data_IF_440791876489
#
_entry.id   IF_440791876489
#
_cell.length_a   1.000
_cell.length_b   1.000
_cell.length_c   1.000
_cell.angle_alpha   90.00
_cell.angle_beta   90.00
_cell.angle_gamma   90.00
#
_symmetry.space_group_name_H-M   'P 1'
#
loop_
_entity.id
_entity.type
_entity.pdbx_description
1 polymer ?
#
# COMPACT_ATOMS: atom_id res chain seq x y z
N UNK A 1 -6.11 -6.75 24.68
CA UNK A 1 -6.06 -6.20 23.23
C UNK A 1 -4.88 -5.33 23.16
N UNK A 2 -4.05 -5.49 22.30
CA UNK A 2 -2.50 -4.51 21.86
C UNK A 2 -3.98 -3.12 21.05
N UNK A 3 -2.29 -2.04 21.37
CA UNK A 3 -2.70 -0.59 20.65
C UNK A 3 -3.27 -0.96 19.24
N UNK A 4 -2.65 -1.19 18.83
CA UNK A 4 -2.66 -2.12 17.13
C UNK A 4 -4.15 -2.68 16.62
N UNK A 5 -4.73 -3.56 17.80
CA UNK A 5 -5.58 -4.30 17.62
C UNK A 5 -6.90 -3.45 17.34
N UNK A 6 -6.99 -2.57 18.62
CA UNK A 6 -8.08 -1.21 19.41
C UNK A 6 -8.08 -0.62 17.98
N UNK A 7 -6.75 0.52 17.17
CA UNK A 7 -7.14 0.97 16.20
C UNK A 7 -7.23 0.42 15.11
N UNK A 8 -6.93 -0.90 14.86
CA UNK A 8 -8.15 -1.57 13.28
C UNK A 8 -9.24 -1.64 13.53
N UNK A 9 -9.70 -2.25 14.91
CA UNK A 9 -11.03 -2.13 14.90
C UNK A 9 -11.96 -0.63 14.91
N UNK A 10 -10.73 0.59 15.40
CA UNK A 10 -11.88 1.50 15.42
C UNK A 10 -11.38 2.31 13.58
N UNK A 11 -10.90 2.34 13.25
CA UNK A 11 -10.12 2.02 11.58
C UNK A 11 -11.85 1.57 10.74
N UNK A 12 -11.66 -0.16 11.14
CA UNK A 12 -13.25 -1.06 10.44
C UNK A 12 -14.13 -0.14 10.76
N UNK A 13 -14.70 0.75 11.32
CA UNK A 13 -15.72 1.27 12.14
C UNK A 13 -15.80 2.68 11.74
N UNK A 14 -14.72 3.03 10.46
CA UNK A 14 -14.70 4.31 10.26
C UNK A 14 -14.55 5.58 10.93
N UNK A 15 -14.22 5.29 12.36
CA UNK A 15 -13.95 6.15 13.42
C UNK A 15 -12.55 6.71 13.36
N UNK A 16 -12.26 7.39 12.42
CA UNK A 16 -10.71 7.89 11.83
C UNK A 16 -9.76 8.59 12.90
N UNK A 17 -10.73 9.32 13.56
CA UNK A 17 -9.82 10.48 14.82
C UNK A 17 -9.24 9.38 15.86
N UNK A 18 -10.37 8.66 16.30
CA UNK A 18 -10.14 7.83 17.06
C UNK A 18 -9.17 6.45 16.87
N UNK A 19 -8.84 6.30 15.92
CA UNK A 19 -7.84 5.52 15.04
C UNK A 19 -6.20 5.92 15.12
N UNK A 20 -6.60 7.13 14.30
CA UNK A 20 -5.54 7.85 14.45
C UNK A 20 -4.40 8.40 16.50
N UNK A 21 -5.76 8.23 17.03
CA UNK A 21 -5.06 8.34 18.59
C UNK A 21 -4.40 6.88 19.12
N UNK A 22 -5.08 5.86 18.25
CA UNK A 22 -5.10 4.85 18.70
C UNK A 22 -3.38 3.96 17.71
N UNK A 23 -3.72 4.28 16.80
CA UNK A 23 -1.84 4.32 15.97
C UNK A 23 -1.15 5.02 16.58
N UNK A 24 -1.33 5.98 16.99
CA UNK A 24 -0.52 6.96 17.42
C UNK A 24 0.38 5.60 19.01
N UNK A 25 -0.85 5.46 19.92
CA UNK A 25 -0.47 4.54 20.47
C UNK A 25 0.83 3.51 20.24
N UNK A 26 -0.13 2.64 19.43
CA UNK A 26 0.97 1.74 18.78
C UNK A 26 1.98 2.03 18.10
N UNK A 27 2.37 2.96 17.53
CA UNK A 27 3.55 3.20 17.65
C UNK A 27 4.72 3.46 18.03
N UNK A 28 3.80 4.24 19.60
CA UNK A 28 5.12 4.63 20.55
C UNK A 28 5.09 3.31 21.31
N UNK A 29 4.13 2.04 21.04
CA UNK A 29 4.19 0.96 22.07
C UNK A 29 5.46 -0.32 20.96
N UNK A 30 5.77 0.28 20.25
CA UNK A 30 6.84 -0.47 18.92
C UNK A 30 6.22 -1.59 18.36
N UNK A 31 4.51 -1.31 18.10
CA UNK A 31 3.39 -2.62 17.37
C UNK A 31 3.26 -2.21 15.92
N UNK A 32 3.94 -3.14 15.30
CA UNK A 32 3.83 -3.04 14.19
C UNK A 32 3.96 -1.34 13.49
N UNK A 33 5.46 -1.43 13.59
CA UNK A 33 5.37 0.41 13.17
C UNK A 33 5.41 0.76 11.61
N UNK A 34 6.00 -0.13 10.74
CA UNK A 34 5.29 0.24 9.39
C UNK A 34 4.22 0.27 9.12
N UNK A 35 3.03 -0.94 9.68
CA UNK A 35 1.61 -0.72 9.28
C UNK A 35 0.85 0.03 10.17
N UNK A 36 1.04 0.21 11.24
CA UNK A 36 0.81 1.30 12.37
C UNK A 36 0.95 2.74 11.46
N UNK A 37 1.92 2.97 10.74
CA UNK A 37 1.82 4.05 10.48
C UNK A 37 1.67 4.27 8.94
N UNK A 38 1.45 3.30 8.14
CA UNK A 38 0.62 3.04 7.13
C UNK A 38 -0.96 3.06 7.17
N UNK A 39 -1.51 2.63 8.11
CA UNK A 39 -3.28 2.77 8.72
C UNK A 39 -3.47 4.36 9.25
N UNK A 40 -2.64 4.97 9.93
CA UNK A 40 -2.90 6.49 10.43
C UNK A 40 -2.63 7.49 8.54
N UNK A 41 -1.50 6.96 8.32
CA UNK A 41 -1.41 7.83 6.79
C UNK A 41 -2.87 7.68 6.18
N UNK A 42 -3.51 6.56 6.18
CA UNK A 42 -4.72 6.60 5.98
C UNK A 42 -5.90 7.07 6.23
N UNK A 43 -5.72 7.21 7.56
CA UNK A 43 -6.98 7.60 8.18
C UNK A 43 -6.98 9.22 7.74
N UNK A 44 -6.02 9.77 7.88
CA UNK A 44 -5.36 11.34 7.08
C UNK A 44 -6.16 11.98 6.74
N UNK A 45 -5.48 10.33 5.26
CA UNK A 45 -5.98 10.81 4.15
C UNK A 45 -7.82 11.27 3.99
N UNK A 46 -8.09 10.06 4.96
CA UNK A 46 -9.93 9.63 4.96
C UNK A 46 -10.92 11.45 5.67
N UNK A 47 -9.20 11.85 6.30
CA UNK A 47 -9.89 13.42 7.02
C UNK A 47 -9.13 14.56 6.21
N UNK A 48 -9.02 14.08 4.93
CA UNK A 48 -7.92 15.31 4.04
C UNK A 48 -6.48 16.19 4.26
N UNK A 49 -5.71 15.09 5.18
CA UNK A 49 -4.72 15.40 5.75
C UNK A 49 -3.53 14.64 5.02
N UNK A 50 -3.82 15.43 3.84
CA UNK A 50 -2.74 14.45 2.63
C UNK A 50 -1.47 14.67 2.97
N UNK A 51 -0.78 15.54 3.59
CA UNK A 51 0.67 16.09 4.23
C UNK A 51 1.15 15.44 5.10
N UNK A 52 -0.06 15.36 6.27
CA UNK A 52 0.27 14.29 7.13
C UNK A 52 0.47 12.57 6.89
N UNK A 53 -0.60 12.11 6.38
CA UNK A 53 -0.16 10.79 5.42
C UNK A 53 0.71 10.39 4.61
N UNK A 54 1.10 11.46 3.87
CA UNK A 54 2.45 11.28 3.07
C UNK A 54 4.03 11.42 4.13
N UNK A 55 3.78 11.67 4.92
CA UNK A 55 4.69 11.85 6.12
C UNK A 55 4.36 10.69 7.01
N UNK A 56 3.26 9.92 7.24
CA UNK A 56 3.24 8.51 7.51
C UNK A 56 3.82 7.50 6.46
N UNK A 57 3.15 7.73 5.65
CA UNK A 57 3.56 6.55 4.32
C UNK A 57 5.13 6.85 4.31
N UNK A 58 6.54 7.82 4.20
CA UNK A 58 7.53 7.74 4.20
C UNK A 58 8.14 7.28 5.22
N UNK A 59 7.68 7.73 6.59
CA UNK A 59 7.98 6.85 8.00
C UNK A 59 7.51 5.54 7.73
N UNK A 60 6.65 5.08 6.96
CA UNK A 60 6.66 3.54 7.28
C UNK A 60 7.59 2.95 6.33
N UNK A 61 7.70 3.50 5.44
CA UNK A 61 8.85 3.01 4.45
C UNK A 61 10.65 3.04 5.12
N UNK A 62 10.91 3.95 5.78
CA UNK A 62 11.37 3.92 6.69
C UNK A 62 11.49 2.96 7.77
N UNK A 63 10.68 2.54 8.37
CA UNK A 63 10.80 1.42 9.50
C UNK A 63 10.77 -0.13 8.85
N UNK A 64 10.55 -0.23 7.28
CA UNK A 64 10.30 -1.00 6.54
C UNK A 64 10.14 -0.64 5.17
N UNK A 65 11.18 -1.17 4.80
CA UNK A 65 11.55 -0.89 2.87
C UNK A 65 11.08 -1.72 2.22
N UNK A 66 10.08 -2.71 2.51
CA UNK A 66 9.64 -3.58 2.09
C UNK A 66 7.88 -3.75 2.08
N UNK A 67 7.71 -2.22 2.83
CA UNK A 67 6.42 -2.22 2.72
C UNK A 67 5.17 -1.76 1.50
N UNK A 68 5.01 -2.64 0.67
CA UNK A 68 4.25 -2.86 -0.29
C UNK A 68 3.33 -1.94 -0.44
N UNK A 69 2.05 -1.25 0.54
CA UNK A 69 1.61 -0.94 1.02
C UNK A 69 1.34 0.65 1.03
N UNK A 70 2.90 0.89 1.76
CA UNK A 70 3.33 2.16 1.86
C UNK A 70 3.36 2.60 0.50
N UNK A 71 4.36 1.82 -0.52
CA UNK A 71 4.43 2.46 -1.71
C UNK A 71 3.17 2.13 -2.81
N UNK A 72 2.54 1.67 -2.98
CA UNK A 72 0.98 2.23 -3.37
C UNK A 72 0.39 3.29 -3.15
N UNK A 73 0.32 3.62 -1.57
CA UNK A 73 -0.29 4.60 -1.15
C UNK A 73 0.53 5.88 -1.52
N UNK A 74 1.64 5.98 -1.42
CA UNK A 74 2.56 7.57 -2.30
C UNK A 74 2.90 7.31 -3.54
N UNK A 75 2.38 6.34 -4.45
CA UNK A 75 2.26 6.23 -5.63
C UNK A 75 0.82 6.63 -6.18
N UNK A 76 0.24 6.40 -5.44
CA UNK A 76 -1.45 7.06 -5.43
C UNK A 76 -1.67 8.37 -5.20
N UNK A 77 -0.98 9.07 -3.81
CA UNK A 77 -0.18 10.38 -4.13
C UNK A 77 0.29 10.94 -5.34
N UNK A 78 1.16 10.84 -5.89
CA UNK A 78 1.72 11.04 -6.69
C UNK A 78 0.72 11.29 -7.66
N UNK A 79 -0.02 10.13 -8.10
CA UNK A 79 -1.05 9.90 -9.30
C UNK A 79 -1.86 11.10 -8.76
N UNK A 80 -2.25 11.22 -7.93
CA UNK A 80 -3.53 12.49 -8.01
C UNK A 80 -3.01 13.97 -7.57
N UNK A 81 -1.25 13.72 -7.67
CA UNK A 81 -0.65 15.06 -7.48
C UNK A 81 -0.62 15.44 -9.14
N UNK A 82 -0.62 14.53 -10.08
CA UNK A 82 -0.22 14.51 -11.58
C UNK A 82 1.28 14.44 -11.48
N UNK A 83 2.04 14.00 -10.78
CA UNK A 83 3.25 13.14 -10.48
C UNK A 83 3.83 11.84 -11.14
N UNK A 84 3.38 11.55 -12.45
CA UNK A 84 3.03 10.48 -13.31
C UNK A 84 4.04 9.17 -12.93
N UNK A 85 5.64 10.35 -13.44
CA UNK A 85 6.97 8.97 -12.83
C UNK A 85 6.89 8.91 -11.97
N UNK A 86 6.64 9.54 -10.66
CA UNK A 86 6.71 9.29 -9.52
C UNK A 86 5.83 8.71 -9.16
N UNK A 87 4.45 8.32 -9.63
CA UNK A 87 3.84 7.20 -9.41
C UNK A 87 3.95 6.38 -9.82
N UNK A 88 4.58 6.03 -10.98
CA UNK A 88 4.97 4.80 -11.77
C UNK A 88 6.18 4.17 -10.94
N UNK A 89 7.51 5.12 -10.78
CA UNK A 89 8.44 4.33 -9.89
C UNK A 89 7.98 3.70 -8.17
N UNK A 90 6.49 4.50 -7.95
CA UNK A 90 6.69 3.81 -6.67
C UNK A 90 5.65 2.16 -6.69
N UNK A 91 5.11 2.66 -8.15
CA UNK A 91 3.82 1.24 -7.95
C UNK A 91 4.95 0.03 -8.79
N UNK A 92 6.18 0.44 -10.06
CA UNK A 92 6.83 -0.55 -10.01
C UNK A 92 7.52 -0.93 -8.67
N UNK A 93 8.52 -0.23 -7.96
CA UNK A 93 9.26 -0.74 -6.80
C UNK A 93 7.89 -1.68 -6.25
N UNK A 94 6.66 -1.29 -5.58
CA UNK A 94 5.48 -2.44 -4.96
C UNK A 94 5.68 -4.13 -5.76
N UNK A 95 5.49 -3.44 -7.18
CA UNK A 95 5.33 -4.43 -7.95
C UNK A 95 7.05 -5.32 -7.86
N UNK A 96 8.10 -4.42 -7.77
CA UNK A 96 9.51 -5.70 -7.56
C UNK A 96 9.63 -6.70 -6.48
N UNK A 97 8.69 -5.87 -5.14
CA UNK A 97 8.53 -6.99 -3.70
C UNK A 97 7.50 -8.24 -3.84
N UNK A 98 6.46 -7.93 -4.54
CA UNK A 98 5.27 -8.19 -4.68
C UNK A 98 4.96 -8.51 -5.97
N UNK A 99 5.17 -9.08 -6.91
CA UNK A 99 4.89 -9.31 -8.32
C UNK A 99 3.14 -9.48 -8.55
N UNK A 100 2.28 -9.86 -8.16
CA UNK A 100 0.75 -10.39 -7.78
C UNK A 100 0.58 -9.56 -6.96
N UNK A 101 0.85 -8.37 -6.39
CA UNK A 101 0.29 -7.36 -5.98
C UNK A 101 -1.05 -6.54 -6.82
N UNK A 102 -2.10 -7.25 -6.69
CA UNK A 102 -3.32 -6.75 -7.62
C UNK A 102 -3.20 -5.51 -7.52
N UNK A 103 -3.47 -4.55 -6.40
CA UNK A 103 -3.86 -3.48 -6.55
C UNK A 103 -2.78 -2.18 -7.13
N UNK A 104 -1.53 -3.10 -7.13
CA UNK A 104 -0.17 -2.25 -7.65
C UNK A 104 -0.42 -2.47 -9.26
N UNK A 105 -0.86 -3.58 -9.73
CA UNK A 105 -1.67 -3.10 -11.11
C UNK A 105 -2.34 -2.87 -11.52
N UNK A 106 -3.56 -2.72 -10.95
CA UNK A 106 -4.64 -1.78 -11.22
C UNK A 106 -4.12 -0.51 -10.96
N UNK A 107 -3.88 0.33 -10.27
CA UNK A 107 -2.84 1.84 -10.13
C UNK A 107 -2.46 2.12 -11.28
N UNK A 108 -1.08 1.28 -12.17
CA UNK A 108 -0.13 1.15 -13.00
C UNK A 108 -1.37 1.25 -14.99
N UNK A 109 -2.45 0.49 -14.15
CA UNK A 109 -3.57 0.64 -15.25
C UNK A 109 -4.07 1.86 -15.25
N UNK A 110 -4.01 2.13 -14.13
CA UNK A 110 -4.98 3.99 -14.56
C UNK A 110 -4.18 5.18 -14.52
N UNK A 111 -2.75 4.94 -14.43
CA UNK A 111 -1.24 5.65 -15.07
C UNK A 111 -1.62 5.44 -16.27
N UNK A 112 -1.38 4.29 -16.63
CA UNK A 112 -1.15 4.38 -18.23
C UNK A 112 -2.59 4.26 -19.02
N UNK A 113 -3.72 4.32 -18.73
CA UNK A 113 -5.22 5.19 -19.04
C UNK A 113 -4.67 6.83 -19.27
N UNK A 114 -4.26 7.57 -18.14
CA UNK A 114 -4.37 8.91 -17.92
C UNK A 114 -3.16 9.20 -19.01
N UNK A 115 -1.62 8.71 -19.34
CA UNK A 115 -0.74 8.68 -20.03
C UNK A 115 -1.74 8.57 -21.88
N UNK A 116 -2.95 8.07 -21.80
CA UNK A 116 -2.96 8.16 -23.39
C UNK A 116 -2.59 6.72 -23.73
N UNK A 117 -1.85 5.57 -22.87
CA UNK A 117 -1.04 4.23 -23.13
C UNK A 117 -2.03 3.19 -23.04
N UNK A 118 -3.44 3.02 -23.87
CA UNK A 118 -4.40 2.29 -23.83
C UNK A 118 -3.96 0.86 -23.52
N UNK A 119 -2.76 -0.12 -24.64
CA UNK A 119 -2.64 -1.19 -24.23
C UNK A 119 -1.94 -1.63 -23.22
N UNK A 120 -1.33 -0.27 -22.78
CA UNK A 120 -0.41 -1.13 -21.32
C UNK A 120 -1.33 -0.65 -20.60
N UNK A 121 -2.58 -0.19 -20.69
CA UNK A 121 -3.42 -0.36 -19.06
C UNK A 121 -4.68 -1.40 -19.54
N UNK A 122 -4.65 -1.42 -20.59
CA UNK A 122 -5.63 -3.13 -20.31
C UNK A 122 -4.46 -4.64 -20.18
N UNK A 123 -3.30 -3.78 -20.39
CA UNK A 123 -2.31 -5.22 -20.37
C UNK A 123 -2.76 -5.35 -18.83
N UNK A 124 -1.89 -4.16 -17.97
CA UNK A 124 -1.85 -3.84 -16.46
C UNK A 124 -3.24 -4.39 -15.37
N UNK A 125 -4.72 -3.98 -16.58
CA UNK A 125 -5.84 -4.34 -15.95
C UNK A 125 -6.20 -5.85 -15.37
N UNK A 126 -5.87 -6.39 -16.81
CA UNK A 126 -6.00 -8.24 -16.52
C UNK A 126 -5.12 -8.39 -15.49
N UNK A 127 -3.76 -8.21 -15.54
CA UNK A 127 -2.72 -8.78 -14.22
C UNK A 127 -3.86 -8.18 -12.86
N UNK A 128 -3.95 -7.28 -12.83
CA UNK A 128 -4.66 -7.19 -11.73
C UNK A 128 -5.83 -8.04 -11.01
N UNK A 129 -6.53 -8.28 -12.46
CA UNK A 129 -7.70 -8.94 -12.30
C UNK A 129 -7.51 -10.40 -11.82
N UNK A 130 -6.31 -11.12 -12.95
CA UNK A 130 -6.26 -12.28 -11.98
C UNK A 130 -5.04 -12.40 -11.09
N UNK A 131 -4.44 -11.90 -10.61
CA UNK A 131 -4.23 -12.00 -9.43
C UNK A 131 -5.17 -11.50 -8.12
N UNK A 132 -6.06 -10.41 -8.28
CA UNK A 132 -7.66 -10.42 -7.21
C UNK A 132 -8.31 -11.88 -7.56
N UNK A 133 -8.18 -12.51 -8.33
CA UNK A 133 -8.81 -13.99 -8.58
C UNK A 133 -8.17 -15.05 -8.18
N UNK A 134 -7.30 -14.97 -7.85
CA UNK A 134 -5.90 -16.02 -7.23
C UNK A 134 -5.81 -16.12 -5.85
N UNK A 135 -6.35 -17.46 -5.55
CA UNK A 135 -7.22 -17.22 -3.50
C UNK A 135 -5.65 -17.20 -3.29
N UNK A 136 -5.59 -15.85 -1.79
CA UNK A 136 -4.56 -15.87 -1.19
C UNK A 136 -3.06 -17.03 -0.48
N UNK A 137 -4.38 -18.02 -0.50
CA UNK A 137 -3.19 -19.39 -0.41
C UNK A 137 -1.69 -19.36 -1.37
N UNK A 138 -1.64 -19.04 -2.70
CA UNK A 138 -0.86 -19.41 -4.03
C UNK A 138 0.33 -18.30 -3.33
N UNK A 139 -0.19 -17.66 -2.66
CA UNK A 139 1.28 -16.64 -1.51
C UNK A 139 2.31 -17.42 -1.19
N UNK A 140 1.61 -18.97 -0.85
CA UNK A 140 2.58 -19.40 -0.04
C UNK A 140 3.50 -20.40 -0.61
N UNK A 141 3.62 -20.58 -1.96
CA UNK A 141 3.91 -21.69 -3.55
C UNK A 141 4.84 -20.74 -3.65
N UNK A 142 5.11 -19.80 -3.89
CA UNK A 142 6.25 -19.02 -4.49
C UNK A 142 7.52 -19.02 -3.75
N UNK A 143 7.18 -18.81 -2.96
CA UNK A 143 8.66 -18.76 -1.33
C UNK A 143 9.36 -19.83 -1.03
N UNK A 144 8.08 -20.84 -1.34
CA UNK A 144 8.78 -22.56 -1.22
C UNK A 144 10.48 -22.64 -2.44
N UNK A 145 9.74 -22.14 -3.48
CA UNK A 145 10.83 -22.81 -4.63
C UNK A 145 12.01 -22.02 -4.38
N UNK A 146 12.59 -20.42 -4.11
CA UNK A 146 13.30 -19.88 -4.41
C UNK A 146 14.01 -20.00 -2.72
N UNK A 147 14.16 -21.09 -1.48
CA UNK A 147 14.32 -21.45 -0.68
C UNK A 147 15.73 -22.95 -0.79
N UNK A 148 15.02 -23.40 -2.14
CA UNK A 148 16.32 -24.49 -2.47
C UNK A 148 17.11 -24.79 -3.45
N UNK A 149 17.61 -23.96 -3.41
CA UNK A 149 18.67 -23.85 -4.60
C UNK A 149 19.84 -23.50 -4.36
N UNK A 150 20.45 -23.40 -2.88
CA UNK A 150 22.11 -23.14 -2.51
C UNK A 150 22.35 -24.37 -1.71
#
# INVERSE_FOLDING_TARGET
MTAFANAMAAYERGAFVQAIELFDSAIAADEQPAQSLCKRGVCRLRLGDRVGAERDFRAALAADDRCVSAMVDLGNLALESHEFEEAHIYYRRALSIDETYAFAHYNLGILHRKLGNVGASVAELRLAAKYEAAPTTARKRLSFWKRRSK
#
